data_IF_289407465040
#
_entry.id   IF_289407465040
#
_cell.length_a   1.000
_cell.length_b   1.000
_cell.length_c   1.000
_cell.angle_alpha   90.00
_cell.angle_beta   90.00
_cell.angle_gamma   90.00
#
_symmetry.space_group_name_H-M   'P 1'
#
loop_
_entity.id
_entity.type
_entity.pdbx_description
1 polymer ?
#
# COMPACT_ATOMS: atom_id res chain seq x y z
N UNK A 1 -3.80 -10.24 -6.45
CA UNK A 1 -4.54 -9.73 -5.41
C UNK A 1 -5.54 -9.71 -5.59
N UNK A 2 -6.03 -10.18 -4.42
CA UNK A 2 -7.31 -10.57 -4.14
C UNK A 2 -8.25 -9.36 -3.30
N UNK A 3 -9.80 -9.75 -3.33
CA UNK A 3 -10.87 -9.11 -2.53
C UNK A 3 -10.61 -9.15 -1.03
N UNK A 4 -10.71 -7.89 -0.47
CA UNK A 4 -10.67 -8.37 0.89
C UNK A 4 -9.15 -8.24 1.57
N UNK A 5 -8.03 -8.31 0.90
CA UNK A 5 -6.58 -7.93 1.16
C UNK A 5 -6.16 -6.67 1.31
N UNK A 6 -5.54 -6.21 2.35
CA UNK A 6 -5.11 -4.78 2.55
C UNK A 6 -3.97 -4.59 1.89
N UNK A 7 -3.47 -3.23 1.71
CA UNK A 7 -2.47 -2.70 0.73
C UNK A 7 -2.49 -1.16 0.61
N UNK A 8 -1.66 -1.18 0.23
CA UNK A 8 -0.71 0.58 0.25
C UNK A 8 -0.78 0.97 -1.33
N UNK A 9 -0.21 2.53 -1.40
CA UNK A 9 0.27 2.53 -2.86
C UNK A 9 1.43 2.90 -2.41
N UNK A 10 2.15 2.03 -3.19
CA UNK A 10 3.84 2.79 -2.88
C UNK A 10 4.71 3.86 -3.59
N UNK A 11 3.66 4.70 -4.29
CA UNK A 11 4.24 6.21 -5.03
C UNK A 11 3.49 7.09 -4.00
N UNK A 12 2.84 6.91 -3.50
CA UNK A 12 2.25 7.92 -2.42
C UNK A 12 3.24 7.55 -0.91
N UNK A 13 3.72 9.00 -0.79
CA UNK A 13 4.94 9.24 0.22
C UNK A 13 4.06 9.07 1.68
N UNK A 14 3.10 9.32 1.84
CA UNK A 14 2.24 9.19 2.84
C UNK A 14 0.49 8.10 2.39
N UNK A 15 1.10 6.58 2.20
CA UNK A 15 -0.07 5.99 1.95
C UNK A 15 -1.16 5.44 2.93
N UNK A 16 -1.98 5.93 2.32
CA UNK A 16 -3.59 5.47 3.57
C UNK A 16 -3.57 3.74 3.11
N UNK A 17 -4.39 3.38 4.42
CA UNK A 17 -4.72 1.73 4.30
C UNK A 17 -5.66 1.70 3.70
N UNK A 18 -5.59 1.42 2.33
CA UNK A 18 -7.13 0.83 1.87
C UNK A 18 -7.06 -0.93 1.59
N UNK A 19 -8.28 -1.48 1.15
CA UNK A 19 -8.71 -2.81 0.98
C UNK A 19 -8.90 -3.04 -0.47
N UNK A 20 -8.74 -4.08 -1.68
CA UNK A 20 -8.98 -4.08 -2.27
C UNK A 20 -10.37 -5.17 -2.68
N UNK A 21 -11.63 -4.43 -3.32
CA UNK A 21 -12.59 -4.83 -3.28
C UNK A 21 -13.04 -5.28 -4.55
N UNK A 22 -11.90 -4.97 -5.56
CA UNK A 22 -12.36 -5.76 -7.01
C UNK A 22 -11.06 -5.74 -7.96
N UNK A 23 -10.68 -6.98 -8.36
CA UNK A 23 -9.69 -7.47 -9.27
C UNK A 23 -10.61 -7.16 -10.37
N UNK A 24 -9.88 -6.44 -11.25
CA UNK A 24 -10.71 -6.21 -12.93
C UNK A 24 -9.69 -7.32 -14.05
N UNK A 25 -11.13 -7.73 -14.71
CA UNK A 25 -10.36 -8.57 -15.74
C UNK A 25 -9.59 -8.00 -16.54
N UNK A 26 -9.26 -6.52 -16.85
CA UNK A 26 -9.07 -5.51 -18.09
C UNK A 26 -7.76 -4.98 -17.80
N UNK A 27 -6.90 -4.74 -18.15
CA UNK A 27 -5.91 -3.46 -18.04
C UNK A 27 -5.84 -1.78 -17.43
N UNK A 28 -5.15 -1.63 -16.77
CA UNK A 28 -5.56 0.03 -16.81
C UNK A 28 -5.84 1.00 -17.36
N UNK A 29 -5.28 0.63 -19.32
CA UNK A 29 -5.92 1.28 -19.96
C UNK A 29 -6.92 1.08 -20.47
N UNK A 30 -7.82 -0.23 -20.20
CA UNK A 30 -8.98 -0.11 -20.53
C UNK A 30 -10.51 0.04 -19.47
N UNK A 31 -9.88 0.56 -18.43
CA UNK A 31 -10.67 0.88 -17.15
C UNK A 31 -11.37 2.22 -17.36
N UNK A 32 -12.78 2.67 -17.19
CA UNK A 32 -13.04 4.14 -17.43
C UNK A 32 -12.75 4.58 -15.76
N UNK A 33 -12.49 6.03 -16.02
CA UNK A 33 -13.44 6.76 -14.28
C UNK A 33 -14.17 6.92 -14.24
N UNK A 34 -14.53 6.62 -13.23
CA UNK A 34 -16.22 6.40 -12.37
C UNK A 34 -17.41 6.32 -13.17
N UNK A 35 -17.41 5.64 -14.59
CA UNK A 35 -18.93 5.56 -15.07
C UNK A 35 -18.29 4.90 -16.17
N UNK A 36 -18.99 3.82 -17.10
CA UNK A 36 -18.69 2.88 -17.99
C UNK A 36 -19.15 4.12 -19.57
N UNK A 37 -19.73 5.07 -19.17
CA UNK A 37 -20.34 6.50 -20.41
C UNK A 37 -18.75 7.23 -20.86
N UNK A 38 -17.97 7.25 -19.85
CA UNK A 38 -17.03 7.98 -19.67
C UNK A 38 -15.65 7.50 -20.89
N UNK A 39 -15.62 8.34 -21.63
CA UNK A 39 -14.49 7.94 -22.81
C UNK A 39 -13.40 8.21 -22.52
N UNK A 40 -12.98 8.58 -20.72
CA UNK A 40 -11.74 8.88 -20.44
C UNK A 40 -11.28 7.41 -19.05
N UNK A 41 -10.13 6.64 -19.99
CA UNK A 41 -9.78 5.76 -19.17
C UNK A 41 -8.31 6.02 -17.93
N UNK A 42 -8.49 5.33 -16.94
CA UNK A 42 -7.74 5.85 -15.55
C UNK A 42 -6.80 6.12 -16.38
N UNK A 43 -5.96 5.47 -17.23
CA UNK A 43 -4.37 5.82 -17.99
C UNK A 43 -4.22 7.13 -18.47
N UNK A 44 -5.47 7.14 -19.01
CA UNK A 44 -5.57 8.11 -20.03
C UNK A 44 -5.52 9.48 -18.92
N UNK A 45 -5.97 9.44 -17.88
CA UNK A 45 -5.84 10.49 -16.61
C UNK A 45 -4.36 10.43 -15.79
N UNK A 46 -3.93 9.34 -15.94
CA UNK A 46 -2.58 9.14 -15.28
C UNK A 46 -1.93 8.56 -15.97
N UNK A 47 -0.98 9.39 -17.04
CA UNK A 47 0.06 9.13 -18.19
C UNK A 47 1.17 8.42 -17.84
N UNK A 48 1.42 8.53 -16.47
CA UNK A 48 2.53 7.39 -15.92
C UNK A 48 2.25 6.37 -15.37
N UNK A 49 0.91 5.88 -15.80
CA UNK A 49 0.93 4.15 -15.35
C UNK A 49 0.88 3.34 -16.17
N UNK A 50 1.92 2.26 -15.93
CA UNK A 50 1.80 1.31 -17.19
C UNK A 50 0.49 0.40 -17.53
N UNK A 51 0.24 1.44 -18.98
CA UNK A 51 -1.23 0.94 -19.81
C UNK A 51 -1.53 -0.49 -19.23
N UNK A 52 -0.83 -1.89 -19.62
CA UNK A 52 -0.99 -3.14 -20.02
C UNK A 52 -1.19 -3.82 -18.07
N UNK A 53 -0.88 -2.78 -17.31
CA UNK A 53 -1.03 -3.43 -15.91
C UNK A 53 -2.41 -3.56 -15.54
N UNK A 54 -2.60 -5.04 -14.84
CA UNK A 54 -4.14 -5.15 -14.24
C UNK A 54 -4.52 -4.02 -13.37
N UNK A 55 -5.57 -3.89 -13.32
CA UNK A 55 -6.56 -3.09 -12.92
C UNK A 55 -7.00 -3.70 -11.21
N UNK A 56 -6.63 -2.79 -10.29
CA UNK A 56 -7.44 -3.21 -8.68
C UNK A 56 -7.85 -1.86 -8.59
N UNK A 57 -9.25 -2.25 -8.23
CA UNK A 57 -10.39 -1.23 -7.22
C UNK A 57 -9.87 -1.45 -5.86
N UNK A 58 -10.17 -0.10 -5.53
CA UNK A 58 -9.37 0.11 -3.61
C UNK A 58 -10.84 0.20 -3.15
N UNK A 59 -10.64 0.45 -1.79
CA UNK A 59 -11.42 1.60 -1.11
C UNK A 59 -10.15 1.74 0.04
N UNK A 60 -10.22 2.75 0.23
CA UNK A 60 -9.74 3.60 1.86
C UNK A 60 -10.52 3.14 2.75
N UNK A 61 -9.64 2.69 4.09
CA UNK A 61 -10.25 2.20 5.45
C UNK A 61 -11.19 3.06 5.83
N UNK A 62 -10.07 4.03 6.53
CA UNK A 62 -10.43 4.98 7.22
C UNK A 62 -11.58 6.17 6.52
N UNK A 63 -10.76 6.87 5.94
CA UNK A 63 -11.58 7.87 4.88
C UNK A 63 -13.11 7.34 4.04
N UNK A 64 -13.05 6.26 3.79
CA UNK A 64 -14.16 5.61 3.15
C UNK A 64 -14.88 4.70 3.89
N UNK A 65 -14.09 3.56 3.68
CA UNK A 65 -15.09 2.65 4.40
C UNK A 65 -15.52 2.56 5.79
N UNK A 66 -14.78 3.30 7.08
CA UNK A 66 -15.08 3.09 8.41
C UNK A 66 -16.26 4.58 8.56
N UNK A 67 -16.43 5.47 7.66
CA UNK A 67 -17.26 6.40 7.53
C UNK A 67 -18.81 6.40 6.61
N UNK A 68 -18.74 5.57 5.48
CA UNK A 68 -19.86 4.98 4.60
C UNK A 68 -20.21 3.71 5.08
N UNK A 69 -19.93 2.84 5.71
CA UNK A 69 -20.59 1.21 5.79
C UNK A 69 -19.38 0.94 7.17
N UNK A 70 -19.71 1.38 8.25
CA UNK A 70 -19.06 1.19 9.63
C UNK A 70 -18.54 -0.68 9.08
N UNK A 71 -19.76 -1.79 9.24
CA UNK A 71 -19.97 -3.26 9.17
C UNK A 71 -19.48 -3.62 7.85
N UNK A 72 -18.67 -2.81 7.19
CA UNK A 72 -17.75 -3.72 5.60
C UNK A 72 -16.94 -5.16 6.85
N UNK A 73 -16.13 -5.42 7.61
CA UNK A 73 -15.80 -6.14 7.85
C UNK A 73 -16.35 -7.46 8.37
N UNK A 74 -17.55 -7.44 8.17
CA UNK A 74 -18.70 -8.50 8.50
C UNK A 74 -19.19 -9.18 7.33
N UNK A 75 -19.23 -8.29 5.90
CA UNK A 75 -19.25 -8.75 4.82
C UNK A 75 -18.03 -9.30 4.35
N UNK A 76 -18.51 -10.17 3.24
CA UNK A 76 -17.47 -11.48 2.52
C UNK A 76 -16.85 -10.40 1.83
N UNK A 77 -15.47 -11.00 1.55
CA UNK A 77 -14.63 -10.53 0.55
C UNK A 77 -15.35 -10.39 -0.95
N UNK A 78 -16.06 -11.43 -1.13
CA UNK A 78 -16.79 -11.08 -2.78
C UNK A 78 -17.67 -10.02 -2.52
N UNK A 79 -18.53 -9.36 -1.51
CA UNK A 79 -19.59 -8.89 -1.75
C UNK A 79 -18.56 -7.12 -1.38
N UNK A 80 -17.83 -7.37 -0.93
CA UNK A 80 -17.14 -5.66 -0.55
C UNK A 80 -17.22 -4.31 -1.89
N UNK A 81 -17.23 -5.09 -3.01
CA UNK A 81 -17.47 -4.12 -4.46
C UNK A 81 -18.74 -3.33 -4.31
N UNK A 82 -19.68 -4.46 -4.71
CA UNK A 82 -21.33 -4.02 -4.80
C UNK A 82 -21.79 -3.39 -3.12
N UNK A 83 -21.06 -3.69 -1.93
CA UNK A 83 -21.47 -3.34 -0.81
C UNK A 83 -20.88 -1.75 -0.64
N UNK A 84 -19.47 -1.52 -0.78
CA UNK A 84 -19.17 -0.03 -1.13
C UNK A 84 -19.73 0.76 -2.06
N UNK A 85 -20.18 0.55 -2.91
CA UNK A 85 -20.68 0.58 -4.08
C UNK A 85 -21.96 1.14 -3.70
N UNK A 86 -22.97 0.90 -3.12
CA UNK A 86 -24.39 0.53 -2.50
C UNK A 86 -24.61 1.95 -1.34
N UNK A 87 -22.78 1.26 -0.50
CA UNK A 87 -23.13 2.77 0.67
C UNK A 87 -22.25 4.26 0.13
N UNK A 88 -22.12 4.31 -0.74
CA UNK A 88 -21.33 5.24 -1.98
C UNK A 88 -20.27 5.62 -1.38
N UNK A 89 -19.17 4.66 -0.91
CA UNK A 89 -17.77 4.83 -0.69
C UNK A 89 -16.98 4.99 -1.63
N UNK A 90 -16.21 6.10 -1.76
CA UNK A 90 -15.37 6.22 -2.75
C UNK A 90 -14.27 5.07 -3.49
N UNK A 91 -14.50 5.03 -4.92
CA UNK A 91 -13.50 3.66 -5.27
C UNK A 91 -12.36 4.28 -5.99
N UNK A 92 -11.21 3.79 -5.57
CA UNK A 92 -10.32 4.43 -6.97
C UNK A 92 -9.49 3.00 -7.35
N UNK A 93 -9.26 2.99 -8.36
CA UNK A 93 -8.32 2.29 -9.12
C UNK A 93 -7.04 2.13 -9.86
N UNK A 94 -6.09 1.67 -9.47
CA UNK A 94 -4.79 1.73 -9.59
C UNK A 94 -4.60 0.27 -10.12
N UNK A 95 -3.07 0.38 -11.19
CA UNK A 95 -2.17 -0.43 -11.62
C UNK A 95 -1.77 -1.65 -10.48
N UNK A 96 -1.79 -2.92 -10.98
CA UNK A 96 -1.27 -3.71 -9.70
C UNK A 96 -0.04 -3.21 -8.72
N UNK A 97 0.96 -3.58 -9.69
CA UNK A 97 2.15 -3.11 -9.76
C UNK A 97 2.49 -1.95 -8.55
N UNK A 98 1.78 -0.80 -8.81
CA UNK A 98 1.91 0.34 -8.03
C UNK A 98 1.13 0.21 -6.17
N UNK A 99 1.00 -0.81 -6.15
CA UNK A 99 0.46 -1.22 -4.96
C UNK A 99 0.82 -2.58 -3.90
N UNK A 100 1.21 -2.30 -2.75
CA UNK A 100 2.03 -3.57 -1.78
C UNK A 100 0.45 -3.86 -1.01
N UNK A 101 0.49 -5.43 -0.82
CA UNK A 101 -0.17 -6.39 -0.25
C UNK A 101 0.39 -6.22 1.39
N UNK A 102 -0.15 -6.05 2.11
CA UNK A 102 0.13 -6.13 3.61
C UNK A 102 -0.61 -7.24 4.47
N UNK A 103 0.22 -8.20 5.10
CA UNK A 103 0.16 -8.46 5.87
C UNK A 103 -1.39 -8.12 7.02
N UNK A 104 -2.47 -9.09 7.52
CA UNK A 104 -3.16 -8.48 8.85
C UNK A 104 -2.24 -7.91 10.04
N UNK A 105 -0.98 -7.89 10.43
CA UNK A 105 -0.30 -7.38 11.23
C UNK A 105 -0.22 -5.86 11.01
N UNK A 106 0.32 -5.98 9.52
CA UNK A 106 1.30 -4.16 9.27
C UNK A 106 -0.30 -3.82 9.02
N UNK A 107 -1.33 -4.26 8.65
CA UNK A 107 -2.86 -3.28 8.34
C UNK A 107 -3.07 -2.77 10.14
N UNK A 108 -3.17 -3.90 10.56
CA UNK A 108 -3.09 -3.78 12.34
C UNK A 108 -2.31 -2.23 12.72
N UNK A 109 -1.10 -2.42 12.31
CA UNK A 109 -0.03 -1.30 12.62
C UNK A 109 -0.61 0.08 12.08
N UNK A 110 -1.13 0.05 10.74
CA UNK A 110 -1.39 0.99 10.59
C UNK A 110 -2.22 1.78 10.87
N UNK A 111 -3.53 0.95 11.12
CA UNK A 111 -4.38 1.48 11.77
C UNK A 111 -4.78 1.70 13.34
N UNK A 112 -3.46 1.15 14.42
CA UNK A 112 -3.47 1.78 15.70
C UNK A 112 -2.39 2.82 15.56
N UNK A 113 -1.77 2.84 14.12
CA UNK A 113 -0.97 4.37 13.87
C UNK A 113 0.49 4.19 14.85
N UNK A 114 0.72 2.89 15.10
CA UNK A 114 1.53 1.74 15.88
C UNK A 114 2.45 1.85 14.64
N UNK A 115 4.11 2.85 15.04
CA UNK A 115 4.75 3.19 13.65
C UNK A 115 6.30 2.82 14.38
N UNK A 116 7.94 2.74 13.53
CA UNK A 116 8.57 2.27 13.29
C UNK A 116 9.13 3.54 13.68
N UNK A 117 9.95 3.78 14.21
CA UNK A 117 11.04 5.05 14.80
C UNK A 117 12.09 5.22 14.42
N UNK A 118 11.41 5.89 12.55
CA UNK A 118 12.80 5.80 11.91
C UNK A 118 13.76 6.76 11.64
N UNK A 119 13.46 7.78 12.89
CA UNK A 119 14.74 8.60 13.24
C UNK A 119 15.89 7.87 13.81
N UNK A 120 15.29 7.36 15.20
CA UNK A 120 16.05 6.36 15.97
C UNK A 120 16.82 5.25 15.31
N UNK A 121 15.88 4.59 14.38
CA UNK A 121 16.73 3.60 13.03
C UNK A 121 17.71 3.72 12.33
N UNK A 122 17.38 5.12 11.64
CA UNK A 122 18.32 6.34 10.49
C UNK A 122 19.55 5.84 11.78
N UNK A 123 19.52 7.12 12.77
CA UNK A 123 21.01 7.02 13.46
C UNK A 123 21.48 5.51 13.77
N UNK A 124 20.92 4.34 14.67
CA UNK A 124 21.17 3.27 14.85
C UNK A 124 21.90 2.72 12.88
N UNK A 125 21.55 3.09 11.92
CA UNK A 125 22.15 2.22 10.89
C UNK A 125 23.50 2.58 10.14
N UNK A 126 23.27 4.20 10.37
CA UNK A 126 24.52 4.72 10.11
C UNK A 126 25.74 4.38 10.78
N UNK A 127 25.59 4.56 12.25
CA UNK A 127 26.43 3.79 13.40
C UNK A 127 27.13 2.60 12.88
N UNK A 128 25.73 1.88 12.21
CA UNK A 128 26.39 0.39 11.47
C UNK A 128 26.92 0.35 10.30
N UNK A 129 27.58 1.58 9.57
CA UNK A 129 27.74 1.89 8.63
C UNK A 129 27.07 1.48 7.13
N UNK A 130 25.68 1.72 7.86
CA UNK A 130 24.79 1.58 6.35
C UNK A 130 24.80 3.32 5.69
N UNK A 131 24.66 3.43 4.47
CA UNK A 131 24.42 4.90 3.41
C UNK A 131 22.70 4.64 4.01
N UNK A 132 22.05 5.94 4.26
CA UNK A 132 20.78 5.55 4.98
C UNK A 132 20.49 6.83 3.83
N UNK A 133 19.45 6.87 3.01
CA UNK A 133 19.02 7.92 2.35
C UNK A 133 17.19 8.14 3.32
N UNK A 134 16.69 9.10 3.74
CA UNK A 134 15.79 9.45 5.02
C UNK A 134 14.72 9.88 3.99
N UNK A 135 13.25 9.51 4.22
CA UNK A 135 12.24 9.97 3.58
C UNK A 135 11.21 10.57 4.76
N UNK A 136 10.21 10.57 4.93
CA UNK A 136 9.11 10.84 5.47
C UNK A 136 8.86 9.57 6.37
N UNK A 137 8.58 8.69 5.41
CA UNK A 137 7.72 7.49 5.85
C UNK A 137 8.37 6.43 5.54
N UNK A 138 9.73 6.23 4.79
CA UNK A 138 10.64 5.28 4.75
C UNK A 138 11.93 5.81 5.18
N UNK A 139 12.49 4.47 5.25
CA UNK A 139 14.16 5.39 4.93
C UNK A 139 15.00 3.85 3.55
N UNK A 140 15.03 4.48 2.70
CA UNK A 140 16.19 3.66 1.95
C UNK A 140 17.70 3.55 2.32
N UNK A 141 18.11 2.20 2.20
CA UNK A 141 19.45 1.82 3.14
C UNK A 141 20.40 0.73 2.03
N UNK A 142 21.19 1.48 2.07
CA UNK A 142 22.48 0.48 1.00
C UNK A 142 23.45 0.18 2.05
N UNK A 143 23.97 -1.28 1.37
CA UNK A 143 25.50 -1.88 2.10
C UNK A 143 25.85 -2.69 1.12
N UNK A 144 27.01 -2.83 0.53
CA UNK A 144 27.76 -3.85 0.06
C UNK A 144 26.95 -3.70 -1.38
N UNK A 145 26.79 -2.84 -2.19
CA UNK A 145 25.69 -3.31 -3.31
C UNK A 145 24.78 -3.54 -3.11
N UNK A 146 23.74 -4.04 -1.63
CA UNK A 146 22.69 -4.00 -1.52
C UNK A 146 22.10 -3.20 -1.29
N UNK A 147 21.06 -3.00 -2.42
CA UNK A 147 19.84 -1.92 -1.29
C UNK A 147 18.02 -2.41 -0.62
N UNK A 148 17.81 -1.74 0.29
CA UNK A 148 16.22 -1.96 0.81
C UNK A 148 15.78 -0.85 1.58
N UNK A 149 14.58 -1.14 1.28
CA UNK A 149 13.90 0.22 1.81
C UNK A 149 12.74 -0.52 2.86
N UNK A 150 12.74 0.62 4.05
CA UNK A 150 12.65 0.10 5.47
C UNK A 150 11.24 1.42 5.49
N UNK A 151 10.31 0.39 5.75
CA UNK A 151 8.78 1.41 6.11
C UNK A 151 8.51 1.92 6.99
N UNK A 152 7.57 3.17 7.78
CA UNK A 152 7.30 2.98 8.85
C UNK A 152 6.25 2.19 9.33
N UNK A 153 5.62 1.33 8.87
CA UNK A 153 4.89 0.08 9.13
C UNK A 153 5.72 -0.92 9.26
N UNK A 154 7.40 -1.24 9.39
CA UNK A 154 7.59 -2.39 9.98
C UNK A 154 8.48 -3.05 8.78
N UNK A 155 8.13 -2.95 7.58
CA UNK A 155 8.40 -3.59 6.67
C UNK A 155 9.77 -3.24 6.09
N UNK A 156 10.49 -4.13 5.63
CA UNK A 156 11.40 -4.13 4.85
C UNK A 156 11.27 -4.98 3.51
N UNK A 157 11.46 -4.18 1.84
CA UNK A 157 11.57 -4.97 0.67
C UNK A 157 13.08 -4.61 0.59
N UNK A 158 13.63 -5.50 0.05
CA UNK A 158 14.79 -5.84 -1.07
C UNK A 158 15.02 -7.70 -1.10
N UNK A 159 16.13 -7.89 -2.12
CA UNK A 159 15.67 -9.29 -1.97
C UNK A 159 17.17 -9.92 -2.06
N UNK A 160 17.61 -9.38 -0.95
CA UNK A 160 19.46 -9.59 -0.62
C UNK A 160 19.56 -10.34 0.94
N UNK A 161 20.96 -10.64 1.07
CA UNK A 161 20.65 -11.41 2.58
C UNK A 161 20.45 -10.97 3.84
N UNK A 162 20.77 -9.44 3.69
CA UNK A 162 20.95 -8.39 4.84
C UNK A 162 19.21 -8.45 5.29
N UNK A 163 18.55 -8.82 3.78
CA UNK A 163 16.75 -8.70 4.62
C UNK A 163 16.58 -8.82 5.93
N UNK A 164 17.27 -10.32 6.52
CA UNK A 164 16.39 -11.12 7.69
C UNK A 164 16.87 -9.98 8.58
N UNK A 165 18.29 -9.74 8.71
CA UNK A 165 18.81 -8.97 9.92
C UNK A 165 18.13 -7.66 10.01
N UNK A 166 17.62 -6.89 9.17
CA UNK A 166 17.31 -5.42 8.88
C UNK A 166 16.34 -5.85 9.29
N UNK A 167 14.60 -6.80 8.73
CA UNK A 167 13.96 -6.94 9.97
C UNK A 167 13.89 -7.46 11.20
N UNK A 168 14.42 -8.08 11.83
CA UNK A 168 14.40 -7.90 12.98
C UNK A 168 15.33 -6.97 13.98
N UNK A 169 15.94 -5.77 12.99
CA UNK A 169 15.76 -4.98 13.99
C UNK A 169 14.92 -3.79 13.92
N UNK A 170 14.42 -3.87 12.80
CA UNK A 170 13.23 -2.65 12.42
C UNK A 170 11.60 -3.09 13.71
N UNK A 171 12.05 -4.59 14.01
CA UNK A 171 10.78 -4.65 15.53
C UNK A 171 11.36 -4.34 16.37
N UNK A 172 12.40 -4.14 17.35
CA UNK A 172 13.23 -3.25 17.82
C UNK A 172 12.78 -1.91 18.04
N UNK A 173 12.23 -1.67 17.04
CA UNK A 173 11.86 0.30 16.93
C UNK A 173 10.66 -0.06 16.58
N UNK A 174 9.91 -0.44 16.53
CA UNK A 174 8.29 -0.72 16.00
C UNK A 174 8.01 -0.33 17.56
N UNK A 175 7.35 0.85 17.84
CA UNK A 175 6.48 1.32 19.25
C UNK A 175 5.05 1.13 18.91
#
# INVERSE_FOLDING_TARGET
>A
MEPGEYVVDTEDDEPDLAVVVLQRDAPISEVTVSDPDSDRTVAADNPDYEASDPAVSVAFVESGLNRRWPDWTDAPPSELYDGATEHNVKLYTFPEGRLRTLTGQQAAIMLAEETVDLTALQARLEDAGWTVDPADHLITVEKRDEQYRIYKTGDVDGTGKLRTPLTNLVEEYSE
#
